data_IF_785241337460
#
_entry.id   IF_785241337460
#
_cell.length_a   1.000
_cell.length_b   1.000
_cell.length_c   1.000
_cell.angle_alpha   90.00
_cell.angle_beta   90.00
_cell.angle_gamma   90.00
#
_symmetry.space_group_name_H-M   'P 1'
#
loop_
_entity.id
_entity.type
_entity.pdbx_description
1 polymer ?
#
# COMPACT_ATOMS: atom_id res chain seq x y z
N UNK A 1 -6.03 -32.09 -5.00
CA UNK A 1 -6.47 -31.08 -4.23
C UNK A 1 -5.35 -30.05 -4.01
N UNK A 2 -5.37 -28.51 -4.86
CA UNK A 2 -4.37 -27.90 -4.79
C UNK A 2 -4.77 -26.80 -3.26
N UNK A 3 -3.20 -25.98 -3.18
CA UNK A 3 -3.01 -25.32 -2.32
C UNK A 3 -3.95 -23.96 -2.66
N UNK A 4 -4.03 -23.94 -3.65
CA UNK A 4 -4.74 -22.45 -4.31
C UNK A 4 -6.18 -22.44 -4.24
N UNK A 5 -7.53 -22.23 -2.98
CA UNK A 5 -8.39 -22.29 -3.35
C UNK A 5 -9.21 -22.02 -4.71
N UNK A 6 -8.95 -20.47 -4.83
CA UNK A 6 -9.54 -19.85 -6.49
C UNK A 6 -8.77 -20.05 -7.43
N UNK A 7 -7.64 -20.92 -7.60
CA UNK A 7 -6.56 -21.08 -8.74
C UNK A 7 -5.90 -19.89 -8.91
N UNK A 8 -5.96 -18.81 -8.06
CA UNK A 8 -5.15 -17.45 -7.96
C UNK A 8 -4.00 -17.44 -6.75
N UNK A 9 -3.15 -16.57 -7.16
CA UNK A 9 -2.21 -16.01 -6.11
C UNK A 9 -2.45 -14.48 -5.62
N UNK A 10 -2.33 -13.95 -4.61
CA UNK A 10 -1.07 -14.11 -3.55
C UNK A 10 -1.97 -15.37 -2.85
N UNK A 11 -0.92 -16.66 -2.21
CA UNK A 11 -1.14 -17.01 -1.18
C UNK A 11 -0.35 -17.52 -0.12
N UNK A 12 -0.47 -17.46 0.96
CA UNK A 12 0.73 -17.04 2.09
C UNK A 12 0.50 -18.76 3.24
N UNK A 13 1.28 -19.27 3.37
CA UNK A 13 1.26 -19.96 4.64
C UNK A 13 1.58 -20.06 5.72
N UNK A 14 0.46 -19.80 6.47
CA UNK A 14 0.67 -19.27 7.46
C UNK A 14 -0.25 -20.12 9.10
N UNK A 15 0.49 -20.52 10.43
CA UNK A 15 -0.02 -20.83 11.38
C UNK A 15 -1.13 -22.12 11.09
N UNK A 16 -0.35 -22.69 10.03
CA UNK A 16 -0.94 -24.16 9.16
C UNK A 16 -2.10 -23.91 8.38
N UNK A 17 -2.23 -22.88 8.16
CA UNK A 17 -3.55 -22.66 7.04
C UNK A 17 -2.71 -21.93 5.44
N UNK A 18 -3.13 -22.15 4.59
CA UNK A 18 -3.03 -22.13 3.19
C UNK A 18 -4.13 -20.19 2.46
N UNK A 19 -3.59 -19.46 3.58
CA UNK A 19 -4.73 -18.35 2.82
C UNK A 19 -4.25 -17.72 1.34
N UNK A 20 -5.41 -17.41 0.88
CA UNK A 20 -5.63 -16.83 -0.18
C UNK A 20 -6.10 -15.50 -0.15
N UNK A 21 -6.69 -14.79 -1.20
CA UNK A 21 -7.05 -13.02 -1.15
C UNK A 21 -6.57 -12.67 -0.32
N UNK A 22 -5.68 -11.20 -1.48
CA UNK A 22 -4.94 -10.20 -0.24
C UNK A 22 -5.33 -10.01 0.91
N UNK A 23 -6.64 -9.36 0.81
CA UNK A 23 -7.34 -8.78 1.36
C UNK A 23 -7.67 -9.12 3.20
N UNK A 24 -8.02 -10.95 2.90
CA UNK A 24 -7.91 -11.65 3.76
C UNK A 24 -6.68 -11.84 4.57
N UNK A 25 -5.52 -12.37 3.64
CA UNK A 25 -3.97 -12.70 4.45
C UNK A 25 -3.99 -11.18 5.33
N UNK A 26 -3.89 -10.08 4.70
CA UNK A 26 -3.75 -8.84 5.37
C UNK A 26 -4.23 -8.66 6.58
N UNK A 27 -5.69 -8.85 6.47
CA UNK A 27 -6.53 -8.62 7.34
C UNK A 27 -5.94 -9.96 8.70
N UNK A 28 -5.86 -10.74 8.43
CA UNK A 28 -5.53 -12.07 9.52
C UNK A 28 -3.73 -11.77 10.01
N UNK A 29 -3.23 -10.95 9.21
CA UNK A 29 -1.66 -10.64 9.96
C UNK A 29 -2.09 -9.84 10.44
N UNK A 30 -2.74 -8.61 10.26
CA UNK A 30 -2.93 -7.22 10.55
C UNK A 30 -3.64 -7.70 12.13
N UNK A 31 -4.39 -8.35 12.47
CA UNK A 31 -5.14 -8.92 13.84
C UNK A 31 -3.80 -9.63 14.60
N UNK A 32 -3.32 -10.53 13.83
CA UNK A 32 -2.57 -11.14 14.69
C UNK A 32 -1.45 -10.19 15.40
N UNK A 33 -0.81 -9.88 14.79
CA UNK A 33 -0.12 -8.89 15.50
C UNK A 33 -0.36 -7.61 15.60
N UNK A 34 -1.73 -7.10 16.56
CA UNK A 34 -2.32 -5.75 16.79
C UNK A 34 -2.01 -4.85 15.96
N UNK A 35 -2.22 -4.91 14.96
CA UNK A 35 -2.18 -3.74 13.73
C UNK A 35 -3.75 -3.26 13.02
N UNK A 36 -4.52 -4.09 13.82
CA UNK A 36 -5.67 -3.66 13.11
C UNK A 36 -6.89 -3.14 14.48
N UNK A 37 -6.60 -2.03 14.79
CA UNK A 37 -7.07 -0.76 15.95
C UNK A 37 -7.66 -1.94 17.12
N UNK A 38 -7.73 -0.89 18.27
CA UNK A 38 -8.54 -1.77 19.38
C UNK A 38 -10.01 -2.28 19.98
N UNK A 39 -10.76 -1.64 18.75
CA UNK A 39 -12.53 -1.62 18.74
C UNK A 39 -13.23 -1.55 17.40
N UNK A 40 -14.17 -1.98 17.31
CA UNK A 40 -14.91 -1.61 15.79
C UNK A 40 -14.84 -0.64 15.88
N UNK A 41 -14.61 0.79 15.67
CA UNK A 41 -14.86 1.75 14.98
C UNK A 41 -13.57 1.97 14.59
N UNK A 42 -12.36 2.39 15.69
CA UNK A 42 -10.80 2.08 14.82
C UNK A 42 -10.67 0.75 13.42
N UNK A 43 -10.98 0.06 13.54
CA UNK A 43 -11.28 -1.28 12.48
C UNK A 43 -12.02 -0.20 11.33
N UNK A 44 -13.43 0.01 11.55
CA UNK A 44 -13.65 0.82 10.32
C UNK A 44 -13.11 1.51 9.54
N UNK A 45 -12.33 2.55 10.48
CA UNK A 45 -11.76 3.76 10.53
C UNK A 45 -10.24 3.19 9.04
N UNK A 46 -10.19 2.39 9.89
CA UNK A 46 -8.61 1.26 9.48
C UNK A 46 -9.23 0.78 7.87
N UNK A 47 -10.21 0.27 7.75
CA UNK A 47 -10.59 -0.19 6.78
C UNK A 47 -11.06 0.42 5.41
N UNK A 48 -11.64 1.57 5.90
CA UNK A 48 -11.88 3.02 4.95
C UNK A 48 -10.77 3.53 3.84
N UNK A 49 -9.70 3.73 5.04
CA UNK A 49 -8.23 4.38 4.73
C UNK A 49 -7.52 3.40 3.96
N UNK A 50 -7.68 1.92 4.30
CA UNK A 50 -6.83 0.99 3.44
C UNK A 50 -7.83 0.32 2.07
N UNK A 51 -8.90 0.52 2.28
CA UNK A 51 -9.68 -0.02 0.32
C UNK A 51 -9.45 1.78 -0.16
N UNK A 52 -9.64 2.47 0.34
CA UNK A 52 -9.39 3.82 -0.35
C UNK A 52 -7.85 3.52 -0.97
N UNK A 53 -6.82 3.12 -0.41
CA UNK A 53 -5.63 2.90 -0.69
C UNK A 53 -5.49 1.82 -1.43
N UNK A 54 -6.10 0.38 -1.33
CA UNK A 54 -5.91 -0.31 -2.71
C UNK A 54 -6.68 0.35 -4.13
N UNK A 55 -7.67 0.70 -3.99
CA UNK A 55 -7.81 1.45 -5.42
C UNK A 55 -6.74 2.53 -6.11
N UNK A 56 -6.14 3.16 -4.96
CA UNK A 56 -5.08 4.09 -5.84
C UNK A 56 -3.80 2.98 -6.07
N UNK A 57 -3.44 1.86 -5.02
CA UNK A 57 -2.83 0.65 -5.83
C UNK A 57 -3.01 -0.34 -6.95
N UNK A 58 -4.23 -0.32 -7.39
CA UNK A 58 -4.26 -0.78 -8.23
C UNK A 58 -4.29 -0.11 -9.44
N UNK A 59 -4.08 1.57 -9.22
CA UNK A 59 -3.61 1.77 -10.34
C UNK A 59 -2.27 1.47 -10.94
N UNK A 60 -1.36 1.77 -9.42
CA UNK A 60 0.13 1.48 -9.92
C UNK A 60 0.41 0.12 -10.23
N UNK A 61 -0.31 -0.58 -9.52
CA UNK A 61 -0.07 -1.92 -10.04
C UNK A 61 0.07 -1.96 -11.45
N UNK A 62 -1.15 -2.09 -11.83
CA UNK A 62 -1.03 -2.23 -13.80
C UNK A 62 -0.85 -1.25 -14.60
N UNK A 63 -0.11 0.18 -14.31
CA UNK A 63 0.89 0.57 -14.96
C UNK A 63 1.85 -0.28 -16.13
N UNK A 64 2.30 -0.80 -15.65
CA UNK A 64 3.34 -1.95 -16.44
C UNK A 64 2.93 -2.53 -17.33
N UNK A 65 1.32 -3.11 -17.06
CA UNK A 65 0.92 -3.86 -17.99
C UNK A 65 0.11 -3.19 -19.04
N UNK A 66 -0.22 -1.90 -18.38
CA UNK A 66 -1.29 -0.97 -19.82
C UNK A 66 -0.48 -0.87 -20.95
N UNK A 67 -1.52 -1.03 -22.15
CA UNK A 67 -1.07 -0.73 -23.22
C UNK A 67 -0.32 0.38 -23.88
N UNK A 68 0.74 0.14 -24.91
CA UNK A 68 1.44 1.32 -25.06
C UNK A 68 0.99 2.66 -25.40
N UNK A 69 -0.13 2.87 -25.64
CA UNK A 69 -0.80 3.67 -26.52
C UNK A 69 -2.02 4.38 -24.72
N UNK A 70 -1.87 3.88 -23.93
CA UNK A 70 -2.62 4.09 -22.74
C UNK A 70 -2.30 4.49 -21.61
N UNK A 71 -0.64 4.03 -22.04
CA UNK A 71 0.20 4.61 -20.38
C UNK A 71 0.28 5.85 -20.44
N UNK A 72 0.29 6.82 -21.10
CA UNK A 72 0.26 8.13 -20.58
C UNK A 72 -0.93 8.55 -19.92
N UNK A 73 -2.06 7.81 -20.41
CA UNK A 73 -3.32 8.80 -20.07
C UNK A 73 -3.77 7.62 -18.74
N UNK A 74 -2.84 6.80 -18.38
CA UNK A 74 -3.20 6.16 -17.19
C UNK A 74 -2.32 6.49 -16.34
N UNK A 75 -1.05 7.00 -16.60
CA UNK A 75 -0.06 7.84 -15.74
C UNK A 75 -0.56 9.00 -15.05
N UNK A 76 -1.45 9.92 -15.92
CA UNK A 76 -1.83 10.99 -15.74
C UNK A 76 -3.27 10.75 -14.99
N UNK A 77 -4.16 9.82 -14.72
CA UNK A 77 -5.13 9.76 -14.17
C UNK A 77 -4.58 8.82 -12.66
N UNK A 78 -3.61 8.29 -12.83
CA UNK A 78 -2.70 7.63 -11.19
C UNK A 78 -2.35 8.99 -10.54
N UNK A 79 -1.89 9.93 -11.02
CA UNK A 79 -1.47 11.65 -10.28
C UNK A 79 -2.36 12.51 -10.35
N UNK A 80 -3.11 12.34 -11.18
CA UNK A 80 -4.21 13.25 -10.70
C UNK A 80 -5.06 12.64 -9.92
N UNK A 81 -5.59 11.63 -8.98
CA UNK A 81 -6.21 11.00 -8.16
C UNK A 81 -5.13 10.67 -7.19
N UNK A 82 -3.67 10.91 -7.16
CA UNK A 82 -3.02 10.75 -5.76
C UNK A 82 -3.17 12.12 -5.28
N UNK A 83 -3.09 13.28 -6.14
CA UNK A 83 -2.56 15.09 -5.70
C UNK A 83 -4.00 15.23 -5.03
N UNK A 84 -5.27 14.76 -6.17
CA UNK A 84 -6.79 15.59 -5.31
C UNK A 84 -7.80 14.65 -4.63
N UNK A 85 -7.37 13.63 -5.30
CA UNK A 85 -8.89 12.60 -4.23
C UNK A 85 -7.79 11.85 -3.05
N UNK A 86 -6.61 11.17 -2.97
CA UNK A 86 -6.83 10.37 -2.08
C UNK A 86 -5.58 11.24 -1.32
N UNK A 87 -4.48 12.07 -1.61
CA UNK A 87 -3.80 12.73 -0.41
C UNK A 87 -4.55 13.84 0.69
N UNK A 88 -5.07 14.24 -0.43
CA UNK A 88 -6.03 15.46 0.71
C UNK A 88 -6.40 15.13 1.82
N UNK A 89 -7.46 13.49 1.86
CA UNK A 89 -8.01 13.32 2.57
C UNK A 89 -7.02 12.59 4.03
N UNK A 90 -5.71 12.41 3.44
CA UNK A 90 -4.81 11.62 4.70
C UNK A 90 -4.52 12.89 5.70
N UNK A 91 -3.65 13.77 4.09
CA UNK A 91 -3.02 15.00 5.04
C UNK A 91 -4.14 15.76 5.98
N UNK A 92 -5.37 15.65 5.52
CA UNK A 92 -6.43 16.33 6.74
C UNK A 92 -6.51 15.15 7.67
N UNK A 93 -6.58 14.25 7.97
CA UNK A 93 -6.75 13.14 8.31
C UNK A 93 -5.97 13.36 9.97
N UNK A 94 -4.50 13.14 9.27
CA UNK A 94 -3.59 13.96 10.05
C UNK A 94 -3.72 15.45 10.81
N UNK A 95 -4.20 16.44 10.03
CA UNK A 95 -4.22 17.72 10.43
C UNK A 95 -5.50 17.57 11.16
N UNK A 96 -6.78 17.27 11.24
CA UNK A 96 -7.87 17.35 12.09
C UNK A 96 -7.51 17.18 13.72
N UNK A 97 -6.36 15.75 13.48
CA UNK A 97 -6.21 15.13 15.27
C UNK A 97 -5.09 15.26 15.53
N UNK A 98 -4.19 16.06 14.63
CA UNK A 98 -2.86 15.76 15.19
C UNK A 98 -1.66 15.31 15.87
N UNK A 99 -2.29 13.73 15.18
CA UNK A 99 -1.24 12.61 15.52
C UNK A 99 -1.01 11.93 14.60
N UNK A 100 0.77 11.16 16.06
CA UNK A 100 1.54 10.55 14.78
C UNK A 100 0.79 9.73 13.37
N UNK A 101 -0.18 9.04 14.40
CA UNK A 101 -0.98 7.74 13.57
C UNK A 101 -2.43 8.39 12.68
N UNK A 102 -2.48 7.74 11.85
CA UNK A 102 -3.66 7.72 11.42
C UNK A 102 -5.11 6.69 12.13
N UNK A 103 -4.80 6.19 12.74
CA UNK A 103 -5.89 6.04 14.13
C UNK A 103 -5.36 5.55 15.40
N UNK A 104 -6.28 5.85 16.19
CA UNK A 104 -5.58 5.50 17.68
C UNK A 104 -4.50 6.22 18.23
N UNK A 105 -3.75 7.10 17.74
CA UNK A 105 -2.86 6.91 18.00
C UNK A 105 -1.80 5.81 18.22
N UNK A 106 -1.72 5.20 17.57
CA UNK A 106 -1.16 3.79 17.77
C UNK A 106 -0.65 3.36 16.37
N UNK A 107 0.45 2.88 15.76
CA UNK A 107 1.05 1.71 14.50
C UNK A 107 -0.31 0.82 13.99
N UNK A 108 -1.01 1.34 12.93
CA UNK A 108 -2.35 0.13 12.27
C UNK A 108 -1.40 0.53 11.17
N UNK A 109 -1.73 -1.27 10.32
CA UNK A 109 -1.95 -1.39 9.01
C UNK A 109 -2.27 -0.04 7.89
N UNK A 110 -3.00 0.64 8.49
CA UNK A 110 -3.59 1.77 7.15
C UNK A 110 -2.03 2.61 7.14
N UNK A 111 -1.43 2.95 8.35
CA UNK A 111 0.35 3.10 8.12
C UNK A 111 0.66 2.60 7.44
N UNK A 112 1.29 1.63 7.60
CA UNK A 112 1.67 0.95 6.70
C UNK A 112 1.28 0.58 5.01
N UNK A 113 0.14 0.78 4.83
CA UNK A 113 -0.49 0.86 3.43
C UNK A 113 -0.31 2.64 3.01
N UNK A 114 -0.13 3.30 3.85
CA UNK A 114 0.11 4.91 3.31
C UNK A 114 1.32 4.70 3.12
N UNK A 115 2.51 4.21 3.95
CA UNK A 115 3.93 4.38 3.59
C UNK A 115 4.01 3.80 2.14
N UNK A 116 4.04 2.90 1.79
CA UNK A 116 3.97 1.83 0.83
C UNK A 116 3.60 2.77 0.04
N UNK A 117 2.34 3.24 -0.31
CA UNK A 117 1.86 4.23 -1.40
C UNK A 117 2.66 5.44 -1.79
N UNK A 118 2.93 6.05 -0.42
CA UNK A 118 3.89 7.20 -0.42
C UNK A 118 5.18 6.83 -1.14
N UNK A 119 5.96 5.96 -0.62
CA UNK A 119 7.11 5.42 -1.52
C UNK A 119 7.15 5.03 -2.85
N UNK A 120 6.14 4.39 -3.02
CA UNK A 120 5.81 3.63 -4.45
C UNK A 120 5.27 5.21 -5.11
N UNK A 121 4.69 6.31 -5.23
CA UNK A 121 4.55 7.19 -5.79
C UNK A 121 6.03 8.03 -5.88
N UNK A 122 6.83 8.38 -4.77
CA UNK A 122 8.02 9.28 -4.60
C UNK A 122 8.70 8.99 -6.20
N UNK A 123 8.64 7.61 -6.27
CA UNK A 123 9.83 6.62 -7.65
C UNK A 123 8.57 7.58 -8.69
N UNK A 124 7.96 7.47 -8.79
CA UNK A 124 7.52 8.49 -10.27
C UNK A 124 7.33 9.85 -9.96
N UNK A 125 7.08 10.58 -9.13
CA UNK A 125 7.02 11.93 -8.97
C UNK A 125 7.31 12.50 -7.64
N UNK A 126 8.44 12.72 -7.22
CA UNK A 126 8.97 12.90 -6.16
C UNK A 126 8.38 14.65 -5.54
N UNK A 127 8.37 15.34 -6.26
CA UNK A 127 7.46 16.56 -6.01
C UNK A 127 6.04 16.48 -5.73
N UNK A 128 5.49 15.37 -5.93
CA UNK A 128 4.64 15.37 -5.22
C UNK A 128 3.64 16.02 -4.13
N UNK A 129 4.97 15.73 -3.46
CA UNK A 129 4.48 15.81 -1.46
C UNK A 129 5.51 17.06 -0.99
N UNK A 130 5.21 18.02 -2.07
CA UNK A 130 5.61 19.61 -1.79
C UNK A 130 4.33 20.07 -0.97
N UNK A 131 3.06 19.95 -1.47
CA UNK A 131 1.62 20.28 -0.99
C UNK A 131 1.23 19.55 -0.09
N UNK A 132 1.84 18.97 0.50
CA UNK A 132 1.62 17.84 1.65
C UNK A 132 2.80 17.71 2.73
N UNK A 133 2.93 18.81 3.69
CA UNK A 133 3.59 18.97 4.31
C UNK A 133 3.74 17.72 5.95
N UNK A 134 2.26 17.24 6.24
CA UNK A 134 2.15 16.13 7.41
C UNK A 134 2.32 14.94 6.63
N UNK A 135 2.09 14.65 5.52
CA UNK A 135 2.59 13.76 4.54
C UNK A 135 3.92 13.36 4.20
N UNK A 136 4.73 14.21 4.32
CA UNK A 136 6.00 14.18 4.53
C UNK A 136 6.66 13.94 5.95
N UNK A 137 5.86 15.11 6.91
CA UNK A 137 6.48 14.15 8.12
C UNK A 137 6.24 12.72 8.55
N UNK A 138 4.97 12.37 8.06
CA UNK A 138 4.41 10.91 8.25
C UNK A 138 5.45 10.22 7.75
N UNK A 139 5.95 10.27 6.21
CA UNK A 139 7.01 9.43 5.89
C UNK A 139 8.41 9.26 6.48
N UNK A 140 8.47 10.58 7.06
CA UNK A 140 9.97 10.56 7.51
C UNK A 140 10.00 9.55 8.91
N UNK A 141 8.79 9.77 9.39
CA UNK A 141 8.68 9.32 10.98
C UNK A 141 8.53 7.78 10.76
N UNK A 142 7.32 7.36 10.22
CA UNK A 142 6.96 5.89 9.36
C UNK A 142 8.74 5.20 9.10
N UNK A 143 9.14 5.48 8.20
CA UNK A 143 10.68 5.25 7.46
C UNK A 143 11.63 4.88 8.68
N UNK A 144 11.15 5.82 9.55
CA UNK A 144 12.24 5.63 11.21
C UNK A 144 12.19 4.42 12.13
N UNK A 145 10.91 3.75 12.19
CA UNK A 145 10.32 2.71 12.72
C UNK A 145 11.26 1.74 12.50
N UNK A 146 12.41 0.73 13.57
CA UNK A 146 13.25 0.55 13.68
C UNK A 146 12.67 -0.88 12.56
N UNK A 147 11.34 -1.67 12.78
CA UNK A 147 11.52 -2.59 11.88
C UNK A 147 11.32 -2.16 10.20
N UNK A 148 10.82 -1.15 10.00
CA UNK A 148 10.76 -0.52 8.77
C UNK A 148 11.58 0.18 8.39
N UNK A 149 13.02 0.74 8.64
CA UNK A 149 13.85 1.15 8.47
C UNK A 149 14.87 -0.33 8.31
N UNK A 150 14.90 -1.34 9.03
CA UNK A 150 15.62 -2.66 8.60
C UNK A 150 15.12 -2.96 7.02
N UNK A 151 13.57 -2.98 6.99
CA UNK A 151 13.02 -3.47 5.56
C UNK A 151 13.41 -2.66 4.41
N UNK A 152 13.67 -1.50 4.70
CA UNK A 152 13.85 -0.15 3.80
C UNK A 152 15.41 -0.02 3.34
N UNK A 153 16.40 -0.94 3.74
CA UNK A 153 17.68 -0.97 3.52
C UNK A 153 18.18 -2.22 2.69
N UNK A 154 18.92 -1.76 2.29
CA UNK A 154 19.40 -2.93 0.88
C UNK A 154 19.67 -4.06 1.84
N UNK A 155 19.46 -5.39 0.88
CA UNK A 155 19.36 -6.82 1.07
C UNK A 155 18.09 -7.09 1.81
N UNK A 156 17.10 -6.12 2.19
CA UNK A 156 15.69 -7.03 2.58
C UNK A 156 15.00 -7.55 1.61
N UNK A 157 13.65 -7.89 1.77
CA UNK A 157 13.00 -8.78 1.21
C UNK A 157 12.38 -7.74 0.24
N UNK A 158 12.33 -6.33 0.48
CA UNK A 158 11.83 -5.36 -0.44
C UNK A 158 12.10 -5.61 -2.25
N UNK A 159 10.97 -5.58 -2.66
CA UNK A 159 11.29 -5.89 -4.55
C UNK A 159 11.40 -4.72 -4.84
N UNK A 160 12.47 -4.22 -6.16
CA UNK A 160 12.55 -3.10 -6.72
C UNK A 160 10.77 -3.33 -7.44
N UNK A 161 11.05 -1.97 -8.45
CA UNK A 161 10.05 -1.65 -9.12
C UNK A 161 10.14 -2.66 -10.15
N UNK A 162 8.67 -2.88 -11.11
CA UNK A 162 8.87 -4.15 -12.10
C UNK A 162 9.85 -3.88 -13.62
N UNK A 163 10.42 -4.36 -13.69
CA UNK A 163 10.76 -4.14 -14.95
C UNK A 163 10.19 -4.97 -16.33
N UNK A 164 10.79 -4.80 -17.56
CA UNK A 164 9.84 -5.30 -18.80
C UNK A 164 10.22 -7.08 -18.63
N UNK A 165 11.22 -7.48 -18.13
CA UNK A 165 11.27 -8.69 -17.89
C UNK A 165 10.22 -9.85 -17.00
N UNK A 166 10.15 -8.88 -15.66
CA UNK A 166 9.33 -9.13 -14.90
C UNK A 166 7.85 -8.95 -15.65
N UNK A 167 7.35 -8.07 -16.59
CA UNK A 167 5.89 -7.76 -16.75
C UNK A 167 6.12 -9.11 -17.93
N UNK A 168 7.00 -9.23 -18.81
CA UNK A 168 6.47 -10.54 -19.71
C UNK A 168 6.21 -11.69 -19.60
N UNK A 169 7.09 -12.02 -17.63
CA UNK A 169 7.12 -13.33 -17.24
C UNK A 169 5.76 -13.46 -16.84
N UNK A 170 5.00 -12.43 -15.85
CA UNK A 170 3.88 -12.29 -15.26
C UNK A 170 2.52 -12.81 -16.38
N UNK A 171 2.75 -11.89 -17.47
CA UNK A 171 1.78 -11.73 -18.76
C UNK A 171 2.00 -13.90 -19.39
N UNK A 172 3.41 -14.30 -19.11
CA UNK A 172 3.43 -15.94 -19.57
C UNK A 172 2.87 -16.65 -18.26
N UNK A 173 2.85 -16.25 -17.47
CA UNK A 173 2.23 -17.30 -16.40
C UNK A 173 0.85 -17.25 -16.36
N UNK A 174 -0.17 -15.80 -16.46
CA UNK A 174 -1.14 -15.53 -15.67
C UNK A 174 -2.16 -14.95 -17.30
N UNK A 175 -1.55 -15.45 -18.55
CA UNK A 175 -2.16 -14.68 -19.70
C UNK A 175 -2.04 -15.63 -20.36
#
# INVERSE_FOLDING_TARGET
DGSLLFQQVPMVEIDGMKLVQTRAICNYISTKYNLYGKDLKERTLIDMYVEGMFDLNELLMTYGYQPADKKEQHFANMMEKTENRYFPVFEKVLKDHGKDFLVGNQLSRADVQLLEIILMIEEWKPDMFAKFPLLQRFRARMSNIPTIKKFLQPGSQRKPPSDEDVVDKVMKIFY
#
